data_IF_126891302810
#
_entry.id   IF_126891302810
#
_cell.length_a   1.000
_cell.length_b   1.000
_cell.length_c   1.000
_cell.angle_alpha   90.00
_cell.angle_beta   90.00
_cell.angle_gamma   90.00
#
_symmetry.space_group_name_H-M   'P 1'
#
loop_
_entity.id
_entity.type
_entity.pdbx_description
1 polymer ?
#
# COMPACT_ATOMS: atom_id res chain seq x y z
N UNK A 1 4.62 -5.89 -10.61
CA UNK A 1 4.32 -7.25 -10.12
C UNK A 1 5.38 -7.45 -9.12
N UNK A 2 4.92 -7.87 -8.14
CA UNK A 2 5.96 -8.31 -6.73
C UNK A 2 6.39 -9.27 -6.42
N UNK A 3 7.28 -9.94 -6.72
CA UNK A 3 7.78 -11.04 -5.95
C UNK A 3 8.69 -11.06 -4.93
N UNK A 4 8.53 -11.43 -3.53
CA UNK A 4 9.65 -11.53 -2.93
C UNK A 4 9.94 -13.03 -2.49
N UNK A 5 11.47 -12.85 -2.11
CA UNK A 5 11.76 -14.43 -1.51
C UNK A 5 12.77 -14.37 -0.39
N UNK A 6 12.55 -14.72 0.43
CA UNK A 6 13.35 -14.91 1.48
C UNK A 6 14.67 -16.27 2.18
N UNK A 7 15.70 -15.24 1.80
CA UNK A 7 16.78 -16.65 2.35
C UNK A 7 16.26 -17.13 3.47
N UNK A 8 16.75 -18.50 3.81
CA UNK A 8 16.27 -19.43 4.90
C UNK A 8 17.40 -18.48 6.08
N UNK A 9 17.24 -18.88 7.49
CA UNK A 9 17.85 -18.64 8.58
C UNK A 9 19.34 -19.15 8.57
N UNK A 10 20.26 -18.43 8.94
CA UNK A 10 21.62 -18.05 8.88
C UNK A 10 22.27 -19.52 9.51
N UNK A 11 21.71 -20.59 9.75
CA UNK A 11 22.20 -22.37 10.24
C UNK A 11 21.70 -23.25 9.40
N UNK A 12 20.59 -23.16 8.40
CA UNK A 12 20.20 -24.01 7.66
C UNK A 12 21.81 -24.80 6.89
N UNK A 13 21.56 -25.98 7.26
CA UNK A 13 22.44 -26.90 6.50
C UNK A 13 21.55 -27.48 5.23
N UNK A 14 22.44 -28.02 4.12
CA UNK A 14 21.91 -28.53 2.96
C UNK A 14 20.66 -27.60 2.25
N UNK A 15 20.70 -26.75 2.40
CA UNK A 15 19.69 -25.84 1.34
C UNK A 15 20.60 -25.32 0.23
N UNK A 16 20.46 -25.92 -0.76
CA UNK A 16 21.28 -25.22 -2.00
C UNK A 16 20.51 -24.28 -2.34
N UNK A 17 20.32 -22.72 -2.39
CA UNK A 17 19.73 -21.53 -2.46
C UNK A 17 19.71 -20.93 -3.98
N UNK A 18 20.03 -21.70 -4.83
CA UNK A 18 19.82 -21.20 -6.52
C UNK A 18 18.65 -21.01 -6.79
N UNK A 19 18.10 -19.67 -5.99
CA UNK A 19 17.28 -18.45 -6.46
C UNK A 19 17.83 -18.05 -7.92
N UNK A 20 17.91 -18.87 -9.14
CA UNK A 20 17.55 -18.32 -10.10
C UNK A 20 16.39 -17.44 -10.43
N UNK A 21 15.99 -16.73 -10.05
CA UNK A 21 14.84 -16.71 -10.19
C UNK A 21 14.34 -15.98 -11.70
N UNK A 22 13.86 -16.72 -12.12
CA UNK A 22 12.94 -16.64 -13.41
C UNK A 22 11.87 -15.98 -13.57
N UNK A 23 11.73 -14.93 -14.60
CA UNK A 23 10.65 -14.29 -14.99
C UNK A 23 10.31 -14.30 -16.05
N UNK A 24 8.88 -14.24 -16.40
CA UNK A 24 8.73 -13.57 -18.12
C UNK A 24 8.13 -12.62 -17.93
N UNK A 25 8.36 -11.31 -18.70
CA UNK A 25 7.66 -10.75 -18.54
C UNK A 25 7.41 -10.59 -20.07
N UNK A 26 5.66 -10.22 -20.42
CA UNK A 26 5.03 -10.66 -21.60
C UNK A 26 4.31 -9.10 -21.83
N UNK A 27 4.79 -8.51 -23.03
CA UNK A 27 4.09 -6.75 -23.27
C UNK A 27 3.40 -7.10 -24.80
N UNK A 28 2.11 -7.01 -24.60
CA UNK A 28 1.02 -6.71 -25.86
C UNK A 28 1.21 -6.35 -27.03
N UNK A 29 2.02 -5.44 -27.16
CA UNK A 29 3.04 -4.53 -28.71
C UNK A 29 3.84 -5.23 -29.05
N UNK A 30 3.98 -5.55 -30.40
CA UNK A 30 5.22 -5.45 -31.17
C UNK A 30 6.53 -4.78 -31.08
N UNK A 31 7.57 -4.86 -31.25
CA UNK A 31 8.82 -4.38 -31.23
C UNK A 31 9.71 -3.90 -30.47
N UNK A 32 9.28 -4.46 -29.11
CA UNK A 32 9.76 -3.50 -27.94
C UNK A 32 11.09 -3.95 -28.09
N UNK A 33 12.33 -3.39 -28.04
CA UNK A 33 13.84 -4.06 -27.78
C UNK A 33 14.17 -4.35 -26.79
N UNK A 34 15.14 -5.30 -26.59
CA UNK A 34 15.80 -5.87 -25.34
C UNK A 34 16.73 -4.63 -24.14
N UNK A 35 17.24 -3.72 -25.51
CA UNK A 35 17.91 -2.77 -24.97
C UNK A 35 17.20 -1.92 -23.92
N UNK A 36 15.47 -1.53 -23.94
CA UNK A 36 15.03 -0.79 -23.14
C UNK A 36 14.65 -1.89 -22.00
N UNK A 37 14.73 -2.44 -21.49
CA UNK A 37 14.64 -3.44 -19.85
C UNK A 37 15.90 -3.04 -19.26
N UNK A 38 15.01 -2.66 -18.37
CA UNK A 38 15.85 -1.78 -16.57
C UNK A 38 15.14 -2.63 -15.80
N UNK A 39 15.75 -3.35 -15.06
CA UNK A 39 15.55 -4.32 -13.32
C UNK A 39 16.35 -3.71 -12.64
N UNK A 40 15.52 -2.93 -11.37
CA UNK A 40 16.22 -2.96 -10.08
C UNK A 40 15.95 -3.93 -9.30
N UNK A 41 16.53 -3.63 -8.52
CA UNK A 41 16.90 -4.72 -6.84
C UNK A 41 16.51 -4.12 -5.57
N UNK A 42 15.43 -3.72 -4.88
CA UNK A 42 15.60 -3.44 -3.45
C UNK A 42 16.17 -4.32 -1.99
N UNK A 43 17.02 -4.01 -1.44
CA UNK A 43 16.76 -4.64 -0.35
C UNK A 43 16.41 -4.21 0.46
N UNK A 44 15.07 -4.80 1.92
CA UNK A 44 15.00 -4.16 3.05
C UNK A 44 15.95 -3.17 3.73
N UNK A 45 15.22 -1.87 3.80
CA UNK A 45 15.80 -0.48 4.41
C UNK A 45 17.29 -0.30 3.48
N UNK A 46 17.40 -0.51 2.07
CA UNK A 46 18.57 -0.35 1.33
C UNK A 46 18.15 0.73 0.16
N UNK A 47 18.90 1.54 -0.50
CA UNK A 47 18.99 1.90 -1.73
C UNK A 47 18.78 1.20 -2.80
N UNK A 48 17.56 1.27 -4.08
CA UNK A 48 17.70 0.55 -5.26
C UNK A 48 18.85 0.54 -5.49
N UNK A 49 19.21 -1.23 -6.25
CA UNK A 49 20.57 -1.22 -7.03
C UNK A 49 19.89 -1.86 -8.49
N UNK A 50 20.63 -1.22 -9.48
CA UNK A 50 19.94 -1.25 -10.67
C UNK A 50 21.07 -2.86 -11.14
N UNK A 51 19.97 -3.42 -12.13
CA UNK A 51 20.72 -4.82 -11.58
C UNK A 51 20.93 -5.21 -13.52
N UNK A 52 19.92 -4.45 -14.28
CA UNK A 52 20.24 -4.90 -15.47
C UNK A 52 19.82 -3.15 -16.00
N UNK A 53 20.73 -2.59 -16.72
CA UNK A 53 20.70 -1.37 -17.38
C UNK A 53 20.82 -1.18 -18.65
N UNK A 54 19.75 -1.01 -19.59
CA UNK A 54 19.95 -1.14 -21.19
C UNK A 54 20.08 -2.47 -21.77
N UNK A 55 19.62 -3.19 -20.96
CA UNK A 55 19.52 -4.77 -21.06
C UNK A 55 20.45 -5.44 -21.10
N UNK A 56 21.75 -4.55 -20.48
CA UNK A 56 23.25 -5.06 -19.78
C UNK A 56 23.22 -5.53 -18.40
N UNK A 57 23.66 -6.57 -17.60
CA UNK A 57 23.77 -6.88 -16.70
C UNK A 57 24.87 -5.99 -16.09
N UNK A 58 24.98 -5.45 -14.67
CA UNK A 58 25.71 -4.26 -14.31
C UNK A 58 26.78 -5.74 -13.29
N UNK A 59 27.64 -4.90 -13.02
CA UNK A 59 28.77 -5.37 -11.92
C UNK A 59 28.21 -5.81 -11.04
N UNK A 60 28.97 -7.50 -10.32
CA UNK A 60 28.31 -7.63 -9.40
C UNK A 60 27.14 -8.70 -9.70
N UNK A 61 26.74 -8.71 -11.00
CA UNK A 61 25.32 -9.50 -11.58
C UNK A 61 25.32 -10.50 -12.76
N UNK A 62 25.08 -11.40 -13.01
CA UNK A 62 25.02 -12.65 -13.91
C UNK A 62 23.61 -13.34 -14.20
N UNK A 63 23.57 -13.41 -15.38
CA UNK A 63 22.18 -14.46 -15.91
C UNK A 63 21.74 -14.53 -17.41
N UNK A 64 21.03 -14.77 -17.85
CA UNK A 64 20.15 -14.67 -19.13
C UNK A 64 19.25 -13.72 -19.45
N UNK A 65 19.38 -12.82 -20.04
CA UNK A 65 18.30 -12.43 -20.82
C UNK A 65 17.79 -13.04 -22.34
N UNK A 66 16.55 -13.37 -22.42
CA UNK A 66 16.34 -14.46 -23.65
C UNK A 66 14.90 -14.01 -24.22
N UNK A 67 14.72 -13.79 -25.38
CA UNK A 67 13.66 -13.26 -25.41
C UNK A 67 13.43 -12.06 -27.11
N UNK A 68 12.02 -12.53 -28.04
CA UNK A 68 12.23 -11.11 -28.87
C UNK A 68 10.79 -11.14 -29.05
N UNK A 69 10.65 -9.58 -29.67
CA UNK A 69 9.18 -8.96 -29.68
C UNK A 69 8.29 -8.91 -28.10
N UNK A 70 8.94 -8.55 -27.30
CA UNK A 70 8.36 -8.30 -25.97
C UNK A 70 7.79 -9.15 -25.16
N UNK A 71 8.49 -10.55 -25.29
CA UNK A 71 8.03 -11.21 -24.48
C UNK A 71 9.74 -11.98 -24.16
N UNK A 72 9.82 -11.45 -22.87
CA UNK A 72 11.45 -11.78 -22.62
C UNK A 72 10.93 -12.96 -21.08
N UNK A 73 12.41 -13.55 -21.11
CA UNK A 73 12.68 -14.31 -19.79
C UNK A 73 13.64 -13.96 -19.21
N UNK A 74 13.92 -13.27 -18.22
CA UNK A 74 14.96 -12.87 -17.39
C UNK A 74 15.15 -13.83 -16.40
N UNK A 75 16.50 -14.25 -15.95
CA UNK A 75 17.18 -14.98 -14.72
C UNK A 75 18.22 -14.29 -14.37
N UNK A 76 18.54 -13.91 -12.80
CA UNK A 76 19.47 -12.48 -12.56
C UNK A 76 20.03 -13.77 -11.19
N UNK A 77 21.53 -13.87 -11.68
CA UNK A 77 22.80 -14.50 -10.70
C UNK A 77 23.38 -13.73 -10.26
N UNK A 78 23.38 -13.16 -9.09
CA UNK A 78 24.13 -12.37 -7.94
C UNK A 78 25.31 -12.83 -7.80
N UNK A 79 26.75 -12.10 -7.98
CA UNK A 79 28.31 -12.67 -7.98
C UNK A 79 28.50 -13.38 -6.67
N UNK A 80 27.68 -13.21 -5.65
CA UNK A 80 27.93 -12.92 -3.89
C UNK A 80 26.41 -13.12 -3.37
N UNK A 81 26.01 -14.18 -2.58
CA UNK A 81 24.93 -14.61 -1.85
C UNK A 81 24.45 -13.29 -1.15
N UNK A 82 23.47 -13.09 -1.29
CA UNK A 82 22.60 -11.99 -0.18
C UNK A 82 22.60 -12.50 0.87
N UNK A 83 22.58 -11.57 1.67
CA UNK A 83 22.29 -11.87 3.28
C UNK A 83 21.57 -12.26 3.65
N UNK A 84 21.78 -13.57 4.93
CA UNK A 84 20.39 -14.20 5.29
C UNK A 84 19.33 -12.98 5.95
N UNK A 85 17.65 -13.58 5.51
CA UNK A 85 16.87 -12.66 5.94
C UNK A 85 16.52 -11.40 4.96
N UNK A 86 17.17 -11.16 4.22
CA UNK A 86 16.28 -10.06 2.95
C UNK A 86 15.47 -10.43 2.38
N UNK A 87 14.47 -9.23 2.55
CA UNK A 87 13.87 -9.39 1.37
C UNK A 87 14.17 -8.44 0.08
N UNK A 88 13.88 -9.37 -1.14
CA UNK A 88 14.57 -8.71 -2.06
C UNK A 88 12.89 -8.70 -3.18
N UNK A 89 13.09 -7.59 -3.51
CA UNK A 89 12.03 -6.28 -4.28
C UNK A 89 12.43 -6.70 -5.59
N UNK A 90 11.77 -6.93 -6.66
CA UNK A 90 12.16 -6.71 -8.27
C UNK A 90 11.41 -6.19 -8.66
N UNK A 91 12.03 -4.60 -9.45
CA UNK A 91 10.89 -4.14 -10.24
C UNK A 91 11.42 -3.90 -12.00
N UNK A 92 10.71 -4.65 -12.82
CA UNK A 92 10.75 -3.82 -13.87
C UNK A 92 10.28 -2.83 -14.26
N UNK A 93 11.28 -1.72 -15.08
CA UNK A 93 10.69 -1.05 -15.48
C UNK A 93 10.86 -0.56 -16.52
N UNK A 94 9.62 -0.45 -17.85
CA UNK A 94 9.61 -0.31 -19.44
C UNK A 94 9.33 0.91 -19.61
N UNK A 95 11.24 1.32 -19.99
CA UNK A 95 10.83 2.91 -20.61
C UNK A 95 10.40 2.90 -22.15
N UNK A 96 9.33 3.65 -22.27
CA UNK A 96 8.68 3.62 -23.22
C UNK A 96 9.80 5.07 -23.89
N UNK A 97 10.02 5.48 -24.78
CA UNK A 97 11.10 6.34 -25.34
C UNK A 97 10.23 6.56 -26.77
N UNK A 98 8.99 7.63 -26.31
CA UNK A 98 8.46 7.94 -27.29
C UNK A 98 9.02 8.84 -28.23
N UNK A 99 9.99 8.78 -28.75
CA UNK A 99 10.40 9.85 -29.99
C UNK A 99 9.10 10.72 -30.68
N UNK A 100 8.64 11.82 -30.12
CA UNK A 100 7.79 12.78 -31.11
C UNK A 100 8.41 13.50 -32.22
N UNK A 101 8.49 12.56 -33.78
CA UNK A 101 9.34 13.67 -34.78
C UNK A 101 8.14 14.36 -35.13
N UNK A 102 8.57 16.06 -34.63
CA UNK A 102 7.72 17.54 -35.23
C UNK A 102 7.71 17.24 -36.35
N UNK A 103 6.94 16.78 -37.50
CA UNK A 103 7.32 16.97 -39.00
C UNK A 103 6.62 18.15 -39.41
N UNK A 104 7.80 19.27 -39.88
CA UNK A 104 7.43 20.64 -40.30
C UNK A 104 6.83 20.53 -41.82
N UNK A 105 5.85 20.49 -41.46
CA UNK A 105 4.91 20.55 -42.78
C UNK A 105 4.59 21.94 -43.51
N UNK A 106 5.29 22.08 -45.10
CA UNK A 106 5.53 23.49 -45.09
C UNK A 106 3.95 24.21 -45.72
N UNK A 107 3.72 24.80 -45.64
CA UNK A 107 2.53 25.57 -46.15
C UNK A 107 2.22 25.54 -47.75
N UNK A 108 0.99 25.69 -48.35
CA UNK A 108 0.67 26.18 -49.04
C UNK A 108 -0.55 25.28 -49.98
N UNK A 109 -2.17 25.22 -49.85
CA UNK A 109 -2.61 26.89 -50.95
C UNK A 109 -3.63 26.59 -51.21
N UNK A 110 -4.87 26.49 -51.07
CA UNK A 110 -6.07 26.31 -51.79
C UNK A 110 -7.30 25.04 -51.45
N UNK A 111 -8.03 25.50 -51.20
CA UNK A 111 -9.48 24.96 -50.89
C UNK A 111 -10.03 24.06 -52.34
N UNK A 112 -10.45 23.12 -52.52
CA UNK A 112 -11.29 22.69 -53.29
C UNK A 112 -12.45 22.63 -53.53
N UNK A 113 -13.49 23.00 -54.64
CA UNK A 113 -15.14 22.86 -54.36
C UNK A 113 -15.47 22.32 -53.37
N UNK A 114 -16.64 21.90 -52.50
CA UNK A 114 -16.86 21.32 -51.86
C UNK A 114 -18.60 20.42 -52.91
N UNK A 115 -18.11 19.62 -53.02
CA UNK A 115 -19.40 18.73 -53.58
C UNK A 115 -20.07 18.13 -52.66
N UNK A 116 -21.92 18.09 -52.41
CA UNK A 116 -22.45 17.38 -51.67
C UNK A 116 -22.80 15.87 -51.64
N UNK A 117 -21.44 15.83 -50.78
CA UNK A 117 -22.16 14.33 -50.94
C UNK A 117 -21.32 14.06 -49.44
N UNK A 118 -21.59 13.47 -48.37
CA UNK A 118 -21.17 12.78 -47.31
C UNK A 118 -19.68 13.38 -46.15
N UNK A 119 -20.73 14.29 -45.26
CA UNK A 119 -19.85 14.92 -43.75
C UNK A 119 -20.48 13.72 -43.25
N UNK A 120 -20.05 12.66 -42.92
CA UNK A 120 -20.23 11.93 -41.41
C UNK A 120 -18.86 12.77 -40.82
N UNK A 121 -19.34 14.07 -40.65
CA UNK A 121 -17.72 14.33 -39.36
C UNK A 121 -17.18 13.78 -38.13
N UNK A 122 -15.94 13.42 -38.47
CA UNK A 122 -15.69 12.52 -38.12
C UNK A 122 -15.52 13.19 -36.38
N UNK A 123 -15.65 12.37 -35.15
CA UNK A 123 -15.05 13.00 -33.93
C UNK A 123 -13.93 13.69 -34.13
N UNK A 124 -12.81 13.53 -34.91
CA UNK A 124 -11.29 14.49 -34.61
C UNK A 124 -11.79 15.44 -35.63
N UNK A 125 -12.49 15.84 -37.12
CA UNK A 125 -12.56 16.96 -37.39
C UNK A 125 -13.38 17.95 -36.71
N UNK A 126 -14.40 17.58 -35.61
CA UNK A 126 -15.17 17.75 -35.12
C UNK A 126 -14.28 18.43 -33.56
N UNK A 127 -13.17 17.68 -33.07
CA UNK A 127 -12.39 18.07 -31.89
C UNK A 127 -11.61 19.37 -33.10
N UNK A 128 -11.30 19.42 -34.13
CA UNK A 128 -10.19 20.64 -34.41
C UNK A 128 -11.31 21.38 -34.72
N UNK A 129 -12.27 21.43 -35.00
CA UNK A 129 -12.84 22.59 -35.36
C UNK A 129 -13.47 23.41 -34.24
N UNK A 130 -13.39 22.61 -32.57
CA UNK A 130 -13.60 23.39 -32.05
C UNK A 130 -12.36 23.88 -31.11
N UNK A 131 -11.48 23.56 -31.56
CA UNK A 131 -10.16 24.05 -31.30
C UNK A 131 -9.61 25.33 -31.85
N UNK A 132 -10.17 25.12 -33.13
CA UNK A 132 -9.77 26.30 -33.61
C UNK A 132 -10.77 27.66 -33.43
N UNK A 133 -12.04 27.19 -32.55
CA UNK A 133 -12.85 28.22 -32.46
C UNK A 133 -12.39 28.65 -30.67
N UNK A 134 -12.08 28.06 -29.83
CA UNK A 134 -11.39 28.05 -29.34
C UNK A 134 -10.28 28.74 -28.65
N UNK A 135 -9.38 28.95 -30.00
CA UNK A 135 -8.26 29.83 -30.16
C UNK A 135 -8.69 31.06 -30.53
N UNK A 136 -9.69 31.65 -30.63
CA UNK A 136 -10.40 33.40 -30.78
C UNK A 136 -9.64 34.06 -29.73
N UNK A 137 -9.07 35.31 -29.56
CA UNK A 137 -8.02 35.54 -28.33
C UNK A 137 -9.15 36.22 -27.81
N UNK A 138 -10.70 36.67 -27.54
CA UNK A 138 -11.47 37.10 -27.13
C UNK A 138 -11.86 35.82 -25.92
N UNK A 139 -12.05 34.74 -26.08
CA UNK A 139 -12.31 33.40 -25.71
C UNK A 139 -11.32 33.06 -25.00
N UNK A 140 -9.76 33.01 -25.47
CA UNK A 140 -8.85 32.76 -24.68
C UNK A 140 -8.49 33.65 -23.62
N UNK A 141 -8.92 35.18 -23.78
CA UNK A 141 -9.02 35.71 -22.59
C UNK A 141 -9.86 35.49 -22.02
N UNK A 142 -11.22 35.00 -21.92
CA UNK A 142 -12.26 34.61 -20.66
C UNK A 142 -11.79 33.49 -19.66
N UNK A 143 -11.26 32.46 -20.62
CA UNK A 143 -10.29 31.22 -20.18
C UNK A 143 -9.41 31.05 -19.35
N UNK A 144 -8.56 32.07 -19.37
CA UNK A 144 -7.68 32.78 -19.13
C UNK A 144 -8.21 32.97 -17.62
N UNK A 145 -9.18 34.68 -17.79
CA UNK A 145 -9.49 34.71 -16.42
C UNK A 145 -10.42 33.64 -16.04
N UNK A 146 -11.25 32.72 -15.86
CA UNK A 146 -11.81 32.05 -15.44
C UNK A 146 -10.73 30.61 -14.83
N UNK A 147 -9.41 30.31 -15.77
CA UNK A 147 -8.47 29.57 -15.22
C UNK A 147 -7.58 30.41 -13.99
N UNK A 148 -7.48 31.48 -14.00
CA UNK A 148 -6.79 32.44 -12.94
C UNK A 148 -7.42 32.37 -11.77
N UNK A 149 -8.97 32.23 -11.77
CA UNK A 149 -9.92 32.37 -10.89
C UNK A 149 -10.21 31.11 -10.26
N UNK A 150 -10.19 30.31 -11.27
CA UNK A 150 -10.29 28.52 -10.58
C UNK A 150 -8.77 28.14 -9.76
N UNK A 151 -7.64 28.81 -10.29
CA UNK A 151 -6.29 27.89 -10.11
C UNK A 151 -6.45 27.91 -8.40
N UNK A 152 -6.20 28.77 -7.51
CA UNK A 152 -6.28 29.39 -6.14
C UNK A 152 -7.25 28.85 -5.47
N UNK A 153 -8.50 28.42 -5.80
CA UNK A 153 -8.72 26.89 -5.37
C UNK A 153 -8.38 25.65 -5.23
N UNK A 154 -8.27 25.13 -6.86
CA UNK A 154 -7.49 23.99 -7.06
C UNK A 154 -6.75 23.64 -6.10
N UNK A 155 -5.72 24.98 -5.85
CA UNK A 155 -4.25 24.76 -4.87
C UNK A 155 -4.69 24.83 -3.69
N UNK A 156 -6.02 25.20 -2.64
CA UNK A 156 -6.30 25.32 -1.66
C UNK A 156 -6.93 24.21 -1.32
N UNK A 157 -7.70 22.87 -2.49
CA UNK A 157 -8.13 21.84 -2.87
C UNK A 157 -6.87 20.63 -2.37
N UNK A 158 -6.13 21.06 -3.26
CA UNK A 158 -5.11 20.49 -3.48
C UNK A 158 -3.89 20.57 -1.66
N UNK A 159 -3.86 21.38 -1.49
CA UNK A 159 -2.85 21.67 0.05
C UNK A 159 -3.96 20.87 1.00
N UNK A 160 -4.80 20.84 0.83
CA UNK A 160 -6.06 20.08 2.24
C UNK A 160 -5.80 18.84 1.98
N UNK A 161 -5.87 18.09 -0.10
CA UNK A 161 -5.85 16.51 0.25
C UNK A 161 -4.44 16.25 0.84
N UNK A 162 -2.83 17.11 0.33
CA UNK A 162 -1.74 16.86 1.01
C UNK A 162 -1.66 17.23 2.46
N UNK A 163 -2.35 18.17 3.17
CA UNK A 163 -2.51 18.31 4.30
C UNK A 163 -2.80 16.84 5.63
N UNK A 164 -3.76 16.44 4.63
CA UNK A 164 -4.62 15.02 5.12
C UNK A 164 -3.73 14.01 4.57
N UNK A 165 -3.20 13.64 3.91
CA UNK A 165 -2.46 12.50 3.12
C UNK A 165 -1.15 11.69 4.39
N UNK A 166 -2.11 10.61 4.59
CA UNK A 166 -1.08 9.77 5.53
C UNK A 166 0.23 9.88 5.15
N UNK A 167 0.68 9.76 3.81
CA UNK A 167 1.57 9.11 3.20
C UNK A 167 2.80 10.35 3.09
N UNK A 168 2.20 11.33 2.93
CA UNK A 168 3.11 12.65 2.98
C UNK A 168 2.90 13.81 4.41
N UNK A 169 2.03 13.48 5.34
CA UNK A 169 1.28 14.53 6.60
C UNK A 169 2.79 13.88 7.90
N UNK A 170 3.29 14.95 8.48
CA UNK A 170 3.89 15.20 9.34
C UNK A 170 3.91 16.18 10.89
N UNK A 171 4.27 15.86 11.72
CA UNK A 171 4.40 16.79 12.74
C UNK A 171 2.83 17.04 13.36
N UNK A 172 2.55 18.28 13.16
CA UNK A 172 0.92 19.09 13.56
C UNK A 172 -0.24 18.89 12.56
N UNK A 173 0.57 18.06 11.58
CA UNK A 173 -0.96 17.59 10.52
C UNK A 173 -1.24 16.14 11.05
N UNK A 174 -0.48 15.53 11.50
CA UNK A 174 -1.03 13.94 12.25
C UNK A 174 -1.74 14.31 13.33
N UNK A 175 -1.21 15.43 14.24
CA UNK A 175 -2.08 15.92 15.78
C UNK A 175 -3.32 16.72 15.19
N UNK A 176 -3.48 17.05 14.13
CA UNK A 176 -4.62 17.64 14.16
C UNK A 176 -5.78 16.26 13.22
N UNK A 177 -4.90 14.66 12.82
CA UNK A 177 -6.06 14.05 13.02
C UNK A 177 -6.57 13.25 13.65
N UNK A 178 -5.54 13.26 15.19
CA UNK A 178 -5.83 13.25 16.26
C UNK A 178 -7.21 13.27 16.91
N UNK A 179 -7.68 14.40 16.64
CA UNK A 179 -9.25 14.61 17.08
C UNK A 179 -9.80 13.67 16.46
N UNK A 180 -9.80 13.51 14.96
CA UNK A 180 -11.04 12.79 13.82
C UNK A 180 -11.28 11.75 14.88
N UNK A 181 -9.53 10.56 15.06
CA UNK A 181 -9.92 9.60 14.86
C UNK A 181 -9.91 8.98 16.39
N UNK A 182 -9.80 10.39 17.14
CA UNK A 182 -9.34 9.78 18.76
C UNK A 182 -8.06 9.14 18.95
N UNK A 183 -7.42 9.56 18.63
CA UNK A 183 -6.50 8.33 18.68
C UNK A 183 -5.02 9.27 19.14
N UNK A 184 -4.86 9.42 20.03
CA UNK A 184 -3.37 10.24 20.48
C UNK A 184 -1.97 9.69 20.28
N UNK A 185 -1.39 10.51 20.57
CA UNK A 185 0.05 10.35 19.55
C UNK A 185 1.21 9.48 20.63
N UNK A 186 0.95 10.15 22.10
CA UNK A 186 1.74 9.56 22.76
C UNK A 186 2.70 9.08 22.82
N UNK A 187 3.97 10.21 21.75
CA UNK A 187 4.90 9.94 21.86
C UNK A 187 5.85 9.18 20.79
N UNK A 188 4.64 8.69 19.85
CA UNK A 188 5.07 7.76 18.79
C UNK A 188 5.70 8.81 17.70
N UNK A 189 6.42 8.25 17.03
CA UNK A 189 7.11 8.71 15.38
C UNK A 189 6.01 8.81 14.58
N UNK A 190 6.36 9.95 14.09
CA UNK A 190 5.32 10.42 12.44
C UNK A 190 5.32 9.12 11.86
N UNK A 191 6.23 7.96 11.69
CA UNK A 191 6.18 7.16 10.80
C UNK A 191 5.16 5.80 11.65
N UNK A 192 5.68 5.72 12.87
CA UNK A 192 4.75 4.90 13.90
C UNK A 192 2.76 5.01 13.56
N UNK A 193 2.87 6.48 14.04
CA UNK A 193 1.85 7.16 13.98
C UNK A 193 0.97 7.08 12.77
N UNK A 194 1.64 7.24 11.91
CA UNK A 194 0.91 7.70 10.71
C UNK A 194 -0.43 5.95 10.50
N UNK A 195 1.00 4.97 10.25
CA UNK A 195 0.19 3.47 11.00
C UNK A 195 -0.58 3.11 11.58
N UNK A 196 -0.74 3.60 12.82
CA UNK A 196 -1.77 3.26 13.88
C UNK A 196 -3.11 4.55 13.15
N UNK A 197 -2.79 5.81 12.43
CA UNK A 197 -3.63 6.13 11.91
C UNK A 197 -4.61 5.47 10.83
N UNK A 198 -3.70 5.27 10.07
CA UNK A 198 -4.26 4.24 8.80
C UNK A 198 -5.21 2.97 9.63
N UNK A 199 -4.25 2.23 10.33
CA UNK A 199 -5.68 0.93 10.98
C UNK A 199 -7.01 1.93 11.69
N UNK A 200 -6.80 3.24 12.07
CA UNK A 200 -7.91 3.92 12.56
C UNK A 200 -9.00 3.60 11.86
N UNK A 201 -8.68 4.08 10.63
CA UNK A 201 -9.38 4.52 9.53
C UNK A 201 -9.99 3.57 8.73
N UNK A 202 -8.91 2.47 8.96
CA UNK A 202 -9.76 0.86 8.63
C UNK A 202 -10.95 0.27 9.67
N UNK A 203 -10.70 0.37 10.87
CA UNK A 203 -11.61 0.21 11.79
C UNK A 203 -12.91 0.69 11.51
N UNK A 204 -12.89 2.12 11.18
CA UNK A 204 -13.97 3.32 10.84
C UNK A 204 -15.04 2.72 9.76
N UNK A 205 -14.37 2.32 8.66
CA UNK A 205 -14.82 2.03 7.62
C UNK A 205 -15.31 0.51 7.78
N UNK A 206 -14.93 -0.32 8.74
CA UNK A 206 -14.86 -1.70 9.03
C UNK A 206 -16.50 -2.08 9.48
N UNK A 207 -16.59 -3.80 8.83
CA UNK A 207 -18.10 -4.12 9.10
C UNK A 207 -17.70 -5.16 9.95
N UNK A 208 -16.51 -5.85 10.71
CA UNK A 208 -16.10 -6.62 11.74
C UNK A 208 -16.17 -7.62 11.18
N UNK A 209 -15.73 -8.08 10.54
CA UNK A 209 -15.48 -9.25 9.69
C UNK A 209 -14.24 -9.87 9.60
N UNK A 210 -14.18 -11.01 10.41
CA UNK A 210 -12.43 -12.32 10.48
C UNK A 210 -11.75 -11.15 9.92
N UNK A 211 -11.35 -11.69 8.37
CA UNK A 211 -10.64 -11.02 7.51
C UNK A 211 -9.76 -9.37 7.72
N UNK A 212 -11.39 -8.83 7.68
CA UNK A 212 -11.03 -7.30 8.35
C UNK A 212 -10.72 -7.27 9.39
N UNK A 213 -10.87 -7.63 10.68
CA UNK A 213 -10.01 -7.34 11.86
C UNK A 213 -8.55 -8.02 11.66
N UNK A 214 -8.23 -9.20 10.82
CA UNK A 214 -6.89 -9.52 10.31
C UNK A 214 -5.91 -8.48 9.34
N UNK A 215 -6.76 -8.08 9.06
CA UNK A 215 -5.95 -6.97 8.01
C UNK A 215 -5.76 -5.70 8.92
N UNK A 216 -6.47 -5.27 9.66
CA UNK A 216 -6.62 -4.15 10.82
C UNK A 216 -5.02 -4.34 11.42
N UNK A 217 -5.00 -5.65 12.11
CA UNK A 217 -4.01 -6.32 12.98
C UNK A 217 -2.76 -5.87 12.14
N UNK A 218 -2.67 -6.74 10.84
CA UNK A 218 -1.50 -6.60 10.24
C UNK A 218 -1.07 -5.02 9.64
N UNK A 219 -1.83 -4.10 9.44
CA UNK A 219 -1.33 -3.05 9.75
C UNK A 219 -0.94 -2.48 10.89
N UNK A 220 -1.80 -2.50 11.89
CA UNK A 220 -1.46 -1.62 13.06
C UNK A 220 0.54 -2.36 13.54
N UNK A 221 0.44 -3.70 12.82
CA UNK A 221 2.09 -4.58 13.48
C UNK A 221 2.94 -3.94 12.16
N UNK A 222 2.72 -2.84 11.51
CA UNK A 222 3.33 -2.21 10.59
C UNK A 222 3.61 -3.29 9.10
N UNK A 223 2.54 -4.69 8.76
CA UNK A 223 3.46 -5.47 8.15
C UNK A 223 4.54 -6.45 9.05
N UNK A 224 4.42 -6.08 10.36
CA UNK A 224 5.30 -7.54 10.98
C UNK A 224 4.36 -7.95 11.41
N UNK A 225 4.23 -9.34 11.11
CA UNK A 225 3.40 -10.21 11.36
C UNK A 225 3.70 -10.22 12.74
N UNK A 226 2.70 -10.21 13.52
CA UNK A 226 3.03 -10.86 14.30
C UNK A 226 3.41 -12.59 14.75
N UNK A 227 4.22 -12.85 15.13
CA UNK A 227 4.58 -14.32 15.46
C UNK A 227 3.88 -15.36 15.47
N UNK A 228 2.19 -15.22 15.84
CA UNK A 228 0.92 -15.98 15.86
C UNK A 228 0.06 -14.98 15.84
N UNK A 229 -0.69 -14.92 14.91
CA UNK A 229 -2.50 -14.50 14.58
C UNK A 229 -3.21 -15.85 14.61
N UNK A 230 -4.26 -15.88 15.80
CA UNK A 230 -5.22 -17.11 15.36
C UNK A 230 -6.65 -16.10 15.80
N UNK A 231 -7.60 -16.19 15.02
CA UNK A 231 -8.45 -16.12 14.65
C UNK A 231 -9.57 -17.09 15.05
N UNK A 232 -10.70 -17.02 16.06
CA UNK A 232 -11.28 -18.59 16.78
C UNK A 232 -12.69 -18.09 16.56
N UNK A 233 -13.23 -18.58 15.65
CA UNK A 233 -14.96 -18.67 15.45
C UNK A 233 -15.44 -19.23 17.15
N UNK A 234 -16.35 -19.08 18.11
CA UNK A 234 -16.65 -20.05 18.56
C UNK A 234 -18.03 -19.54 19.26
N UNK A 235 -18.87 -20.76 19.28
CA UNK A 235 -20.49 -20.45 18.84
C UNK A 235 -20.86 -20.06 20.40
N UNK A 236 -22.09 -19.25 20.03
CA UNK A 236 -23.13 -19.38 19.24
C UNK A 236 -22.82 -17.73 18.53
N UNK A 237 -22.24 -17.00 18.90
CA UNK A 237 -21.40 -15.50 18.16
C UNK A 237 -21.08 -14.39 18.54
N UNK A 238 -19.74 -15.29 19.04
CA UNK A 238 -18.17 -14.98 19.39
C UNK A 238 -16.70 -15.09 18.14
N UNK A 239 -16.12 -14.18 18.26
CA UNK A 239 -14.89 -14.57 17.85
C UNK A 239 -13.48 -14.02 18.75
N UNK A 240 -12.49 -14.94 18.92
CA UNK A 240 -11.65 -14.80 19.41
C UNK A 240 -10.74 -14.37 18.94
N UNK A 241 -9.72 -13.50 18.95
CA UNK A 241 -8.57 -12.88 18.37
C UNK A 241 -7.50 -12.88 19.25
N UNK A 242 -6.52 -13.48 19.05
CA UNK A 242 -5.16 -13.72 19.97
C UNK A 242 -3.85 -13.29 19.04
N UNK A 243 -3.39 -12.47 19.38
CA UNK A 243 -2.42 -12.02 18.62
C UNK A 243 -1.15 -11.87 19.59
N UNK A 244 0.03 -11.86 19.25
CA UNK A 244 1.62 -12.13 20.09
C UNK A 244 2.22 -10.55 19.57
N UNK A 245 2.77 -9.96 20.95
CA UNK A 245 3.26 -8.92 21.20
C UNK A 245 4.72 -9.15 21.35
N UNK A 246 5.54 -8.03 20.98
CA UNK A 246 6.86 -7.58 21.84
C UNK A 246 7.19 -7.93 22.62
N UNK A 247 8.42 -8.53 23.29
CA UNK A 247 8.90 -8.25 24.76
C UNK A 247 9.22 -7.17 25.57
N UNK A 248 8.61 -6.72 25.93
CA UNK A 248 8.10 -5.04 26.29
C UNK A 248 7.38 -4.62 26.31
N UNK A 249 6.50 -4.65 24.91
CA UNK A 249 5.99 -4.49 24.31
C UNK A 249 4.14 -4.25 24.97
N UNK A 250 3.53 -4.55 26.15
CA UNK A 250 2.61 -4.94 26.90
C UNK A 250 1.60 -3.06 26.57
N UNK A 251 2.04 -2.01 26.41
CA UNK A 251 1.66 -0.74 26.05
C UNK A 251 0.82 -0.79 24.72
N UNK A 252 1.54 -1.37 23.60
CA UNK A 252 1.19 -1.48 22.31
C UNK A 252 0.53 -2.63 22.17
N UNK A 253 0.09 -3.81 23.10
CA UNK A 253 -0.78 -4.92 23.04
C UNK A 253 -2.24 -4.01 23.98
N UNK A 254 -2.18 -3.81 24.35
CA UNK A 254 -3.63 -2.49 25.60
C UNK A 254 -4.06 -1.66 24.25
N UNK A 255 -2.88 -1.43 23.79
CA UNK A 255 -3.57 0.17 22.59
C UNK A 255 -4.33 -0.59 21.40
N UNK A 256 -3.55 -1.71 20.92
CA UNK A 256 -4.52 -3.10 19.97
C UNK A 256 -5.65 -3.01 20.33
N UNK A 257 -5.73 -3.90 21.21
CA UNK A 257 -6.91 -4.50 22.19
C UNK A 257 -7.69 -3.08 22.25
N UNK A 258 -7.42 -1.87 22.48
CA UNK A 258 -8.27 -0.92 22.65
C UNK A 258 -8.99 -0.16 21.48
N UNK A 259 -8.02 -0.60 20.45
CA UNK A 259 -8.76 -0.18 18.73
C UNK A 259 -9.30 -0.95 18.45
N UNK A 260 -8.69 -2.20 17.97
CA UNK A 260 -9.61 -3.61 18.01
C UNK A 260 -11.28 -3.56 18.64
N UNK A 261 -11.48 -3.04 20.00
CA UNK A 261 -12.77 -3.15 20.16
C UNK A 261 -13.83 -1.94 20.22
N UNK A 262 -13.40 -1.09 18.97
CA UNK A 262 -13.83 0.21 18.20
C UNK A 262 -14.73 -0.55 17.11
N UNK A 263 -14.12 -1.43 16.61
CA UNK A 263 -14.69 -1.79 15.56
C UNK A 263 -16.02 -2.79 15.79
N UNK A 264 -17.01 -2.24 14.62
CA UNK A 264 -18.39 -2.49 14.76
C UNK A 264 -18.06 -4.07 14.99
N UNK A 265 -18.96 -4.49 15.72
CA UNK A 265 -19.40 -5.74 16.11
C UNK A 265 -20.30 -6.68 15.39
N UNK A 266 -20.27 -7.16 13.60
CA UNK A 266 -21.30 -7.55 12.99
C UNK A 266 -21.85 -8.76 13.30
N UNK A 267 -22.41 -8.46 14.43
CA UNK A 267 -23.59 -9.08 15.18
C UNK A 267 -22.91 -10.58 16.15
N UNK A 268 -21.46 -10.61 16.13
CA UNK A 268 -20.51 -11.16 16.65
C UNK A 268 -19.92 -11.08 17.94
N UNK A 269 -19.93 -11.09 18.98
CA UNK A 269 -19.24 -10.88 19.98
C UNK A 269 -17.13 -10.45 19.79
N UNK A 270 -16.74 -9.36 19.87
CA UNK A 270 -15.08 -10.04 19.49
C UNK A 270 -14.60 -9.89 21.07
N UNK A 271 -13.48 -10.69 21.40
CA UNK A 271 -12.54 -10.71 21.95
C UNK A 271 -11.10 -10.57 21.66
N UNK A 272 -10.41 -9.47 21.59
CA UNK A 272 -9.71 -9.38 21.20
C UNK A 272 -8.47 -9.85 22.90
N UNK A 273 -7.44 -10.75 22.38
CA UNK A 273 -6.50 -11.10 23.49
C UNK A 273 -4.97 -11.29 23.19
N UNK A 274 -4.05 -10.36 23.62
CA UNK A 274 -2.60 -10.53 23.43
C UNK A 274 -1.64 -10.82 24.24
N UNK A 275 -0.53 -12.09 23.94
CA UNK A 275 -0.01 -12.15 24.65
C UNK A 275 1.59 -12.12 24.30
N UNK A 276 2.54 -11.91 25.63
CA UNK A 276 3.72 -11.20 25.57
C UNK A 276 4.70 -12.55 26.52
N UNK A 277 5.90 -12.84 25.07
CA UNK A 277 6.81 -13.90 25.85
C UNK A 277 6.07 -15.15 25.95
N UNK A 278 4.95 -15.80 25.34
CA UNK A 278 4.18 -16.83 25.53
C UNK A 278 3.75 -16.83 26.39
N UNK A 279 3.28 -15.44 27.74
CA UNK A 279 2.18 -15.97 28.94
C UNK A 279 0.83 -14.83 27.89
N UNK A 280 -0.12 -15.73 28.42
CA UNK A 280 -1.22 -15.37 27.80
C UNK A 280 -2.20 -14.05 28.72
N UNK A 281 -1.43 -12.83 28.42
CA UNK A 281 -1.71 -11.63 29.59
C UNK A 281 -3.13 -11.40 29.47
N UNK A 282 -3.79 -12.02 30.29
CA UNK A 282 -5.58 -11.91 30.42
C UNK A 282 -5.87 -10.41 30.04
N UNK A 283 -6.46 -9.92 29.13
CA UNK A 283 -7.38 -8.59 29.21
C UNK A 283 -8.72 -8.38 29.38
N UNK A 284 -9.36 -8.42 30.42
CA UNK A 284 -10.90 -8.31 30.60
C UNK A 284 -11.16 -7.03 30.39
N UNK A 285 -11.96 -6.59 29.75
CA UNK A 285 -12.52 -5.01 29.91
C UNK A 285 -13.66 -5.19 29.98
N UNK A 286 -14.56 -4.32 30.78
CA UNK A 286 -16.38 -3.82 31.27
C UNK A 286 -16.95 -4.03 31.10
N UNK A 287 -17.69 -5.81 30.83
CA UNK A 287 -18.75 -5.78 31.49
C UNK A 287 -18.98 -6.71 32.44
N UNK A 288 -18.94 -5.95 33.44
CA UNK A 288 -18.62 -6.90 34.51
C UNK A 288 -20.09 -7.45 35.09
N UNK A 289 -19.83 -9.11 35.14
CA UNK A 289 -20.70 -9.60 35.38
C UNK A 289 -21.01 -11.05 34.16
N UNK A 290 -20.22 -11.37 33.56
CA UNK A 290 -20.68 -12.28 32.59
C UNK A 290 -19.11 -13.05 32.43
N UNK A 291 -18.66 -13.27 33.26
CA UNK A 291 -17.86 -14.45 33.31
C UNK A 291 -18.95 -15.90 33.78
N UNK A 292 -18.44 -16.92 33.09
CA UNK A 292 -19.28 -18.16 32.91
C UNK A 292 -19.58 -18.68 34.61
N UNK A 293 -21.32 -18.18 34.34
CA UNK A 293 -21.93 -18.63 35.42
C UNK A 293 -21.92 -19.90 36.02
N UNK A 294 -20.56 -20.21 37.15
CA UNK A 294 -21.20 -21.59 37.88
C UNK A 294 -22.59 -21.51 38.04
N UNK A 295 -23.72 -22.35 37.33
CA UNK A 295 -24.84 -22.61 37.98
C UNK A 295 -25.43 -22.78 39.11
N UNK A 296 -23.95 -23.13 40.24
CA UNK A 296 -24.63 -23.18 41.77
C UNK A 296 -24.02 -21.46 42.52
N UNK A 297 -23.40 -20.95 42.21
CA UNK A 297 -23.47 -19.92 42.78
C UNK A 297 -24.07 -18.11 42.75
N UNK A 298 -25.37 -18.18 43.11
CA UNK A 298 -26.00 -17.07 42.85
C UNK A 298 -25.54 -15.47 43.35
N UNK A 299 -24.65 -15.55 44.41
CA UNK A 299 -23.96 -14.24 44.78
C UNK A 299 -22.67 -14.10 44.18
N UNK A 300 -21.99 -15.19 43.37
CA UNK A 300 -20.69 -14.62 43.15
C UNK A 300 -20.20 -13.54 41.90
N UNK A 301 -20.47 -12.51 41.96
CA UNK A 301 -20.09 -10.87 41.33
C UNK A 301 -18.67 -11.11 41.38
N UNK A 302 -18.13 -11.69 40.24
CA UNK A 302 -16.40 -12.26 39.74
C UNK A 302 -15.85 -11.19 39.81
N UNK A 303 -14.52 -11.17 40.33
CA UNK A 303 -13.27 -9.89 40.09
C UNK A 303 -12.86 -8.80 39.84
N UNK A 304 -12.42 -8.94 40.79
CA UNK A 304 -11.25 -7.18 41.30
C UNK A 304 -10.15 -7.33 40.75
N UNK A 305 -10.12 -5.97 40.25
CA UNK A 305 -8.45 -5.78 39.03
C UNK A 305 -7.35 -5.86 40.22
N UNK A 306 -6.24 -6.28 39.05
CA UNK A 306 -4.29 -6.03 39.77
C UNK A 306 -4.46 -4.77 39.43
N UNK A 307 -4.69 -3.76 39.88
CA UNK A 307 -3.55 -2.31 40.51
C UNK A 307 -2.60 -2.13 41.05
N UNK A 308 -1.57 -2.44 40.30
CA UNK A 308 -0.37 -2.28 40.82
C UNK A 308 0.68 -1.80 39.84
N UNK A 309 1.02 -0.65 40.42
CA UNK A 309 2.47 -0.11 40.99
C UNK A 309 3.40 -0.30 40.04
N UNK A 310 4.08 0.37 40.00
CA UNK A 310 5.57 0.88 39.57
C UNK A 310 5.65 1.27 38.25
#
# INVERSE_FOLDING_TARGET
MTISAQNPAQDATGVFIDISPAFHLSYGGAGFPASSVAVTVSVDGGAPIDVIVGGAFQAGYTGTLTGSDGEFDITINPDADFPASVLIAFVAQLEDTYSFTTGTEAGGGGDPPIEPGEETLSCTLAQDRLIQVLKKPRILTLLCILGNRAQPVINSMNDTIAARDLATAGGAQLDALEVEYRLPRNGASDATYRVRLQAAAQIVSSRGTGDELLDILTTLDAGAYPATIALIEHFPAAMILTFQVASGAWLVGQLYSRLLHRVPQGGCRLVAMFEEDRVDLFVWDDEAGNGWQDEDDPDNTGGVWAEGMG
#
